data_IF_927809827641
#
_entry.id   IF_927809827641
#
_cell.length_a   1.000
_cell.length_b   1.000
_cell.length_c   1.000
_cell.angle_alpha   90.00
_cell.angle_beta   90.00
_cell.angle_gamma   90.00
#
_symmetry.space_group_name_H-M   'P 1'
#
loop_
_entity.id
_entity.type
_entity.pdbx_description
1 polymer ?
#
# COMPACT_ATOMS: atom_id res chain seq x y z
N UNK A 1 -5.96 5.27 14.79
CA UNK A 1 -5.25 6.34 14.15
C UNK A 1 -5.73 5.92 13.00
N UNK A 2 -5.84 6.68 11.90
CA UNK A 2 -6.36 6.02 10.57
C UNK A 2 -4.75 6.25 9.29
N UNK A 3 -4.88 4.94 8.83
CA UNK A 3 -3.64 4.84 8.13
C UNK A 3 -4.18 4.44 6.22
N UNK A 4 -3.71 4.85 5.95
CA UNK A 4 -3.77 4.26 4.62
C UNK A 4 -2.12 3.28 3.98
N UNK A 5 -3.08 2.06 3.44
CA UNK A 5 -2.56 0.68 2.96
C UNK A 5 -2.80 0.71 1.36
N UNK A 6 -1.60 -0.13 0.91
CA UNK A 6 -1.85 -0.60 -0.70
C UNK A 6 -1.10 -2.25 -0.28
N UNK A 7 -2.07 -3.18 -1.16
CA UNK A 7 -1.33 -4.20 -1.67
C UNK A 7 -1.15 -4.35 -3.05
N UNK A 8 0.12 -4.56 -3.46
CA UNK A 8 0.81 -4.80 -4.75
C UNK A 8 0.40 -5.72 -5.17
N UNK A 9 -0.31 -6.10 -6.20
CA UNK A 9 -1.22 -7.54 -7.00
C UNK A 9 -0.33 -8.08 -8.43
N UNK A 10 0.20 -7.50 -8.72
CA UNK A 10 1.31 -7.67 -9.85
C UNK A 10 2.80 -8.89 -9.33
N UNK A 11 2.38 -9.26 -8.28
CA UNK A 11 3.47 -10.22 -8.03
C UNK A 11 3.11 -11.62 -8.36
N UNK A 12 3.63 -12.12 -9.46
CA UNK A 12 2.89 -13.01 -9.82
C UNK A 12 3.58 -14.35 -9.21
N UNK A 13 4.96 -14.44 -8.24
CA UNK A 13 5.24 -15.35 -8.06
C UNK A 13 4.58 -15.65 -6.31
N UNK A 14 3.77 -15.19 -6.29
CA UNK A 14 2.90 -15.26 -4.96
C UNK A 14 3.50 -15.99 -3.72
N UNK A 15 4.24 -15.51 -3.38
CA UNK A 15 5.72 -16.27 -2.15
C UNK A 15 4.99 -15.53 -1.26
N UNK A 16 4.81 -14.03 -1.13
CA UNK A 16 4.55 -13.02 -0.06
C UNK A 16 3.15 -12.28 -0.97
N UNK A 17 2.41 -11.73 0.28
CA UNK A 17 1.86 -10.52 0.32
C UNK A 17 2.56 -8.60 0.46
N UNK A 18 2.60 -8.32 -0.72
CA UNK A 18 3.16 -7.15 -0.33
C UNK A 18 2.57 -5.80 0.01
N UNK A 19 2.42 -5.70 1.34
CA UNK A 19 1.61 -4.72 1.90
C UNK A 19 2.61 -3.22 2.39
N UNK A 20 2.44 -2.20 1.72
CA UNK A 20 2.75 -0.62 2.03
C UNK A 20 1.60 -0.04 2.80
N UNK A 21 2.19 0.81 3.69
CA UNK A 21 1.48 1.72 4.73
C UNK A 21 2.67 3.27 4.02
N UNK A 22 1.36 4.26 3.73
CA UNK A 22 1.44 5.51 3.62
C UNK A 22 2.32 6.01 4.15
N UNK A 23 3.67 7.17 4.26
CA UNK A 23 4.43 7.77 5.65
C UNK A 23 4.31 9.08 4.94
N UNK A 24 2.98 9.64 5.46
CA UNK A 24 1.93 11.28 5.04
C UNK A 24 3.29 12.49 5.34
N UNK A 25 4.82 11.51 5.60
CA UNK A 25 5.31 12.72 5.82
C UNK A 25 6.70 13.01 4.33
N UNK A 26 6.93 11.52 4.33
CA UNK A 26 7.75 11.77 2.98
C UNK A 26 6.95 11.62 1.61
N UNK A 27 5.56 11.38 1.90
CA UNK A 27 4.60 10.71 0.69
C UNK A 27 5.08 9.81 -0.37
N UNK A 28 5.52 8.82 0.12
CA UNK A 28 6.16 7.49 0.04
C UNK A 28 5.03 6.17 0.75
N UNK A 29 4.83 5.37 0.27
CA UNK A 29 4.21 3.89 0.37
C UNK A 29 5.73 3.57 0.84
N UNK A 30 5.72 2.74 1.67
CA UNK A 30 7.03 2.15 2.37
C UNK A 30 6.44 0.72 2.82
N UNK A 31 6.87 -0.31 2.64
CA UNK A 31 6.64 -1.90 2.80
C UNK A 31 6.88 -2.01 3.92
N UNK A 32 5.75 -2.71 4.71
CA UNK A 32 6.00 -3.05 6.10
C UNK A 32 6.92 -3.90 6.66
N UNK A 33 7.37 -5.15 5.99
CA UNK A 33 8.36 -5.71 6.63
C UNK A 33 10.11 -5.10 5.61
N UNK A 34 9.64 -4.34 4.72
CA UNK A 34 11.36 -4.12 4.03
C UNK A 34 11.08 -2.76 3.60
N UNK A 35 11.50 -1.27 4.83
CA UNK A 35 10.98 0.03 3.90
C UNK A 35 12.20 0.72 3.29
N UNK A 36 13.42 -0.51 2.76
CA UNK A 36 13.81 0.22 1.66
C UNK A 36 13.43 0.30 0.14
N UNK A 37 12.03 -0.67 0.08
CA UNK A 37 11.12 -0.93 -1.03
C UNK A 37 9.96 -0.27 -0.86
N UNK A 38 10.08 0.62 -1.35
CA UNK A 38 8.91 1.69 -1.23
C UNK A 38 8.27 2.43 -2.71
N UNK A 39 7.27 2.90 -2.77
CA UNK A 39 6.93 3.66 -3.92
C UNK A 39 6.27 4.95 -3.52
N UNK A 40 6.52 6.06 -5.04
CA UNK A 40 5.84 7.06 -4.32
C UNK A 40 4.18 7.23 -4.47
N UNK A 41 3.79 8.16 -3.72
CA UNK A 41 2.13 8.30 -3.53
C UNK A 41 1.58 7.91 -5.20
N UNK A 42 2.22 8.90 -5.68
CA UNK A 42 1.56 9.02 -7.47
C UNK A 42 1.30 7.44 -8.05
N UNK A 43 2.31 6.83 -8.30
CA UNK A 43 3.04 5.33 -8.48
C UNK A 43 1.51 4.37 -8.11
N UNK A 44 1.03 4.78 -6.94
CA UNK A 44 0.45 3.31 -6.14
C UNK A 44 -1.07 4.06 -6.48
N UNK A 45 -1.32 5.09 -6.71
CA UNK A 45 -2.66 5.78 -6.65
C UNK A 45 -3.06 5.90 -8.58
N UNK A 46 -2.05 5.55 -9.09
CA UNK A 46 -2.30 5.14 -10.73
C UNK A 46 -2.04 4.16 -11.18
N UNK A 47 -1.80 3.05 -10.81
CA UNK A 47 -1.48 1.58 -11.08
C UNK A 47 -2.43 0.75 -10.37
N UNK A 48 -3.34 0.41 -11.25
CA UNK A 48 -4.00 -1.03 -11.73
C UNK A 48 -3.56 -2.26 -10.64
N UNK A 49 -2.14 -2.64 -10.38
CA UNK A 49 -1.82 -3.32 -9.68
C UNK A 49 -1.38 -2.98 -8.14
N UNK A 50 -2.75 -1.51 -7.62
CA UNK A 50 -2.21 -1.63 -6.48
C UNK A 50 -3.77 -1.29 -5.91
N UNK A 51 -3.88 -2.59 -4.80
CA UNK A 51 -5.30 -2.29 -4.30
C UNK A 51 -5.32 -1.39 -3.10
N UNK A 52 -5.45 -0.16 -2.85
CA UNK A 52 -5.49 0.36 -1.96
C UNK A 52 -6.97 0.99 -0.63
N UNK A 53 -6.25 0.96 0.35
CA UNK A 53 -7.17 0.36 1.86
C UNK A 53 -7.18 1.46 3.09
N UNK A 54 -8.37 1.83 3.38
CA UNK A 54 -8.35 2.89 4.33
C UNK A 54 -8.17 1.62 5.88
N UNK A 55 -7.49 1.94 6.79
CA UNK A 55 -7.07 0.72 7.90
C UNK A 55 -8.25 1.92 9.05
N UNK A 56 -9.16 1.27 9.32
CA UNK A 56 -9.31 1.90 10.94
C UNK A 56 -9.65 1.02 12.28
N UNK A 57 -8.93 1.12 13.06
CA UNK A 57 -9.63 0.49 14.38
C UNK A 57 -9.27 -1.29 13.71
N UNK A 58 -8.07 -1.74 13.05
CA UNK A 58 -7.66 -2.67 13.00
C UNK A 58 -9.15 -3.79 11.56
N UNK A 59 -9.89 -2.45 10.97
CA UNK A 59 -10.57 -2.64 9.38
C UNK A 59 -10.17 -1.93 8.47
N UNK A 60 -9.70 -2.67 7.97
CA UNK A 60 -9.10 -2.61 5.99
C UNK A 60 -10.48 -2.58 5.08
N UNK A 61 -10.92 -1.34 4.69
CA UNK A 61 -12.13 -0.88 3.85
C UNK A 61 -11.32 -0.37 2.05
N UNK A 62 -11.25 -1.47 1.13
CA UNK A 62 -11.13 -0.91 -0.24
C UNK A 62 -11.46 0.05 -0.20
N UNK A 63 -10.46 1.13 -1.23
CA UNK A 63 -11.10 2.69 -2.07
C UNK A 63 -11.40 1.82 -3.04
N UNK A 64 -12.33 2.07 -3.38
CA UNK A 64 -13.01 2.00 -4.72
C UNK A 64 -12.96 3.24 -5.26
N UNK A 65 -12.50 3.74 -6.64
CA UNK A 65 -12.86 4.69 -7.36
C UNK A 65 -14.55 4.57 -8.01
#
# INVERSE_FOLDING_TARGET
MEKIRAIFIGDVRFDQCPVFELNTETNYFEMLIDKEMRYEKECVEEDDDFLIFKVKNDIATLVEE
#
